data_IF_769431973531
#
_entry.id   IF_769431973531
#
_cell.length_a   1.000
_cell.length_b   1.000
_cell.length_c   1.000
_cell.angle_alpha   90.00
_cell.angle_beta   90.00
_cell.angle_gamma   90.00
#
_symmetry.space_group_name_H-M   'P 1'
#
loop_
_entity.id
_entity.type
_entity.pdbx_description
1 polymer ?
#
# COMPACT_ATOMS: atom_id res chain seq x y z
N UNK A 1 1.27 -22.17 20.52
CA UNK A 1 2.98 -22.12 20.59
C UNK A 1 3.20 -23.47 22.07
N UNK A 2 4.29 -24.09 21.18
CA UNK A 2 5.04 -24.10 22.66
C UNK A 2 6.50 -24.10 22.73
N UNK A 3 6.64 -23.28 23.86
CA UNK A 3 7.84 -22.63 24.33
C UNK A 3 7.71 -21.48 22.50
N UNK A 4 9.35 -21.13 21.86
CA UNK A 4 9.40 -20.93 20.86
C UNK A 4 8.74 -20.87 19.68
N UNK A 5 7.74 -22.99 19.57
CA UNK A 5 8.08 -23.39 18.46
C UNK A 5 6.06 -22.83 18.10
N UNK A 6 6.05 -22.55 16.78
CA UNK A 6 4.73 -22.68 16.13
C UNK A 6 4.19 -24.61 15.99
N UNK A 7 3.50 -24.68 16.55
CA UNK A 7 2.79 -25.73 16.23
C UNK A 7 1.65 -26.04 15.59
N UNK A 8 0.64 -24.73 15.47
CA UNK A 8 -0.77 -25.11 14.90
C UNK A 8 -1.28 -23.27 14.50
N UNK A 9 -2.54 -23.99 14.40
CA UNK A 9 -3.07 -22.31 13.88
C UNK A 9 -4.66 -23.08 14.75
N UNK A 10 -5.31 -21.68 15.29
CA UNK A 10 -6.47 -21.87 15.63
C UNK A 10 -7.51 -21.18 14.31
N UNK A 11 -8.74 -22.06 13.73
CA UNK A 11 -9.22 -21.92 12.80
C UNK A 11 -10.69 -21.45 13.22
N UNK A 12 -11.84 -20.52 13.01
CA UNK A 12 -12.80 -20.35 13.25
C UNK A 12 -13.80 -21.05 11.50
N UNK A 13 -14.51 -21.85 11.72
CA UNK A 13 -15.13 -22.31 10.26
C UNK A 13 -17.26 -22.03 10.83
N UNK A 14 -17.81 -21.42 10.70
CA UNK A 14 -19.26 -21.11 10.73
C UNK A 14 -19.24 -20.23 12.31
N UNK A 15 -19.69 -21.49 13.41
CA UNK A 15 -19.93 -21.48 14.60
C UNK A 15 -18.61 -22.70 15.00
N UNK A 16 -17.78 -23.03 14.82
CA UNK A 16 -16.79 -24.25 15.09
C UNK A 16 -15.26 -23.47 15.08
N UNK A 17 -14.88 -23.64 16.34
CA UNK A 17 -13.59 -23.16 16.52
C UNK A 17 -12.91 -24.48 16.80
N UNK A 18 -11.73 -24.85 16.03
CA UNK A 18 -10.76 -25.97 15.89
C UNK A 18 -9.19 -25.65 15.57
N UNK A 19 -8.00 -26.38 16.13
CA UNK A 19 -6.83 -26.34 16.41
C UNK A 19 -6.76 -27.10 14.87
N UNK A 20 -5.54 -26.31 13.88
CA UNK A 20 -5.20 -27.39 12.85
C UNK A 20 -3.50 -27.60 13.12
N UNK A 21 -3.00 -28.65 13.39
CA UNK A 21 -1.52 -29.01 13.50
C UNK A 21 -0.64 -29.17 12.39
N UNK A 22 0.62 -28.92 12.54
CA UNK A 22 1.52 -28.70 11.57
C UNK A 22 3.21 -28.78 12.11
N UNK A 23 4.17 -29.08 11.14
CA UNK A 23 5.62 -28.73 11.92
C UNK A 23 5.67 -27.27 11.37
N UNK A 24 5.47 -26.60 9.96
CA UNK A 24 5.46 -26.04 9.95
C UNK A 24 4.40 -24.90 9.18
N UNK A 25 4.17 -23.62 9.77
CA UNK A 25 3.58 -22.71 9.61
C UNK A 25 3.45 -21.62 8.30
N UNK A 26 2.92 -21.37 7.72
CA UNK A 26 3.52 -20.11 6.46
C UNK A 26 1.99 -19.55 6.58
N UNK A 27 2.22 -17.98 7.63
CA UNK A 27 0.86 -16.93 6.82
C UNK A 27 1.15 -15.85 5.79
N UNK A 28 0.08 -16.33 5.05
CA UNK A 28 0.10 -15.12 3.88
C UNK A 28 -1.00 -14.57 3.59
N UNK A 29 -1.60 -13.71 5.22
CA UNK A 29 -2.47 -13.00 4.98
C UNK A 29 -2.40 -11.57 4.60
N UNK A 30 -1.26 -11.33 4.11
CA UNK A 30 -1.27 -10.06 3.07
C UNK A 30 -0.54 -8.77 4.23
N UNK A 31 -0.41 -7.56 3.50
CA UNK A 31 0.55 -6.85 4.18
C UNK A 31 -0.76 -5.93 5.68
N UNK A 32 -1.53 -6.16 5.99
CA UNK A 32 -2.66 -6.28 6.93
C UNK A 32 -3.10 -7.39 8.12
N UNK A 33 -2.91 -8.48 7.35
CA UNK A 33 -3.77 -9.69 8.03
C UNK A 33 -2.47 -10.40 8.63
N UNK A 34 -1.42 -10.44 8.16
CA UNK A 34 -0.42 -11.31 8.67
C UNK A 34 0.43 -10.85 9.75
N UNK A 35 0.80 -9.03 9.80
CA UNK A 35 0.80 -8.78 10.89
C UNK A 35 -0.40 -8.17 12.41
N UNK A 36 -1.37 -8.21 11.93
CA UNK A 36 -2.86 -8.91 12.93
C UNK A 36 -2.82 -10.22 13.38
N UNK A 37 -2.35 -11.41 12.44
CA UNK A 37 -2.70 -12.27 13.35
C UNK A 37 -1.30 -12.63 14.10
N UNK A 38 -0.49 -12.42 13.75
CA UNK A 38 1.18 -11.97 14.58
C UNK A 38 0.53 -11.51 16.17
N UNK A 39 0.30 -10.10 15.87
CA UNK A 39 -0.19 -9.35 17.33
C UNK A 39 -1.09 -9.98 18.18
N UNK A 40 -2.07 -11.20 17.43
CA UNK A 40 -3.16 -11.89 18.05
C UNK A 40 -2.55 -12.71 18.85
N UNK A 41 -1.56 -13.07 18.26
CA UNK A 41 -1.07 -14.54 18.48
C UNK A 41 0.26 -14.28 19.60
N UNK A 42 0.36 -13.52 20.42
CA UNK A 42 1.38 -12.48 21.26
C UNK A 42 2.37 -12.16 19.93
N UNK A 43 2.86 -11.90 18.88
CA UNK A 43 4.30 -12.37 18.59
C UNK A 43 3.57 -10.47 18.06
N UNK A 44 4.79 -9.49 18.26
CA UNK A 44 4.88 -8.23 17.89
C UNK A 44 5.04 -7.32 19.39
N UNK A 45 5.07 -5.36 18.96
CA UNK A 45 5.19 -4.58 20.23
C UNK A 45 4.50 -4.88 21.61
N UNK A 46 5.55 -5.48 22.34
CA UNK A 46 5.38 -5.78 23.35
C UNK A 46 4.60 -5.02 24.42
N UNK A 47 4.52 -3.30 24.20
CA UNK A 47 3.58 -2.69 24.99
C UNK A 47 2.14 -2.52 24.76
N UNK A 48 2.23 -2.69 23.40
CA UNK A 48 0.94 -2.56 22.57
C UNK A 48 0.14 -3.92 22.68
N UNK A 49 0.59 -4.93 22.87
CA UNK A 49 -0.01 -6.58 23.18
C UNK A 49 -0.36 -6.30 24.67
N UNK A 50 0.35 -5.38 25.44
CA UNK A 50 -0.07 -5.70 27.19
C UNK A 50 -1.29 -4.61 27.51
N UNK A 51 -1.46 -3.71 26.31
CA UNK A 51 -2.43 -2.50 26.17
C UNK A 51 -3.30 -3.56 25.92
N UNK A 52 -3.54 -4.34 24.63
CA UNK A 52 -4.44 -5.02 24.55
C UNK A 52 -4.95 -5.81 25.48
N UNK A 53 -4.31 -6.12 26.74
CA UNK A 53 -4.40 -7.58 27.11
C UNK A 53 -3.85 -8.75 26.74
N UNK A 54 -3.39 -9.19 25.54
CA UNK A 54 -2.64 -10.09 24.94
C UNK A 54 -1.42 -10.11 25.73
N UNK A 55 -1.49 -12.03 26.16
CA UNK A 55 -0.06 -12.41 26.58
C UNK A 55 1.13 -12.14 25.44
N UNK A 56 2.33 -11.80 26.00
CA UNK A 56 3.08 -11.75 24.80
C UNK A 56 3.78 -12.81 24.58
N UNK A 57 4.12 -13.62 23.56
CA UNK A 57 5.09 -14.67 22.82
C UNK A 57 5.99 -14.25 22.86
N UNK A 58 6.39 -13.33 22.03
CA UNK A 58 7.80 -12.46 21.50
C UNK A 58 7.58 -11.21 20.96
N UNK A 59 8.64 -9.89 21.92
CA UNK A 59 8.45 -8.88 21.77
C UNK A 59 9.22 -8.45 20.47
N UNK A 60 8.63 -8.23 19.46
CA UNK A 60 9.27 -8.03 17.80
C UNK A 60 8.68 -6.74 17.47
N UNK A 61 9.23 -5.49 17.89
CA UNK A 61 8.87 -4.37 17.93
C UNK A 61 8.45 -3.60 16.43
N UNK A 62 8.98 -4.79 15.46
CA UNK A 62 8.78 -4.20 13.64
C UNK A 62 7.53 -4.95 13.38
N UNK A 63 6.82 -5.30 13.96
CA UNK A 63 5.22 -6.25 13.68
C UNK A 63 4.41 -5.29 13.87
N UNK A 64 3.92 -4.65 12.49
CA UNK A 64 2.59 -3.72 11.96
C UNK A 64 3.63 -2.06 12.10
N UNK A 65 5.03 -2.23 11.78
CA UNK A 65 5.58 -1.45 11.43
C UNK A 65 6.11 -1.32 10.25
N UNK A 66 6.74 0.00 10.00
CA UNK A 66 7.16 0.43 8.44
C UNK A 66 5.77 0.31 7.14
N UNK A 67 4.34 0.22 7.58
CA UNK A 67 3.20 0.01 6.51
C UNK A 67 3.81 1.14 5.26
N UNK A 68 4.28 0.31 4.24
CA UNK A 68 4.54 1.08 2.75
C UNK A 68 3.20 0.75 2.19
N UNK A 69 3.14 1.88 0.87
CA UNK A 69 2.18 2.19 -0.31
C UNK A 69 2.33 2.99 -1.06
N UNK A 70 2.06 2.91 -1.90
CA UNK A 70 1.90 4.16 -2.75
C UNK A 70 1.09 5.20 -3.16
N UNK A 71 0.75 5.87 -2.54
CA UNK A 71 -0.16 6.87 -2.51
C UNK A 71 -0.35 7.40 -3.68
N UNK A 72 -1.58 8.11 -4.06
CA UNK A 72 -2.03 8.74 -4.88
C UNK A 72 -2.93 9.86 -5.14
N UNK A 73 -2.83 10.42 -6.14
CA UNK A 73 -3.95 11.58 -6.25
C UNK A 73 -4.61 11.26 -7.72
N UNK A 74 -5.73 12.06 -7.96
CA UNK A 74 -6.26 12.05 -9.29
C UNK A 74 -6.52 13.37 -9.64
N UNK A 75 -6.71 13.39 -10.78
CA UNK A 75 -6.58 14.42 -11.67
C UNK A 75 -7.58 14.05 -12.75
N UNK A 76 -9.11 14.40 -12.48
CA UNK A 76 -9.75 13.90 -13.45
C UNK A 76 -10.47 15.19 -14.00
N UNK A 77 -10.70 15.23 -15.50
CA UNK A 77 -11.12 16.16 -16.39
C UNK A 77 -11.97 15.78 -17.14
N UNK A 78 -13.16 16.73 -17.27
CA UNK A 78 -14.40 16.33 -18.01
C UNK A 78 -14.12 16.08 -19.65
N UNK A 79 -14.50 15.42 -20.56
CA UNK A 79 -14.53 15.08 -21.71
C UNK A 79 -15.95 15.66 -22.72
N UNK A 80 -15.42 16.78 -23.88
CA UNK A 80 -16.59 16.80 -24.95
C UNK A 80 -17.53 15.82 -24.57
N UNK A 81 -18.93 16.91 -24.80
CA UNK A 81 -19.98 15.49 -25.21
C UNK A 81 -20.35 14.82 -26.28
N UNK A 82 -19.37 15.61 -27.28
CA UNK A 82 -19.52 15.30 -28.69
C UNK A 82 -18.31 14.02 -29.32
N UNK A 83 -17.35 13.86 -27.95
CA UNK A 83 -16.19 13.14 -28.10
C UNK A 83 -16.71 11.52 -27.97
N UNK A 84 -16.66 10.62 -28.69
CA UNK A 84 -17.21 9.26 -28.45
C UNK A 84 -16.39 8.60 -27.71
N UNK A 85 -16.72 8.18 -26.35
CA UNK A 85 -16.01 6.97 -25.48
C UNK A 85 -16.25 5.96 -25.69
N UNK A 86 -15.65 4.57 -26.34
CA UNK A 86 -15.71 3.78 -26.27
C UNK A 86 -15.93 2.65 -25.11
N UNK A 87 -16.90 2.09 -24.73
CA UNK A 87 -17.09 1.77 -23.18
C UNK A 87 -16.56 0.14 -22.93
N UNK A 88 -15.82 -0.18 -24.62
CA UNK A 88 -15.34 -1.39 -24.44
C UNK A 88 -13.50 -1.86 -24.26
N UNK A 89 -13.34 -0.29 -24.92
CA UNK A 89 -11.97 -0.19 -24.76
C UNK A 89 -11.36 -0.17 -23.29
N UNK A 90 -10.06 -0.35 -23.43
CA UNK A 90 -8.95 -0.93 -21.98
C UNK A 90 -8.97 0.29 -21.27
N UNK A 91 -9.59 0.59 -19.89
CA UNK A 91 -9.67 1.46 -19.25
C UNK A 91 -8.07 2.47 -19.13
N UNK A 92 -7.13 1.81 -18.42
CA UNK A 92 -5.86 1.94 -18.72
C UNK A 92 -5.08 1.22 -19.98
N UNK A 93 -4.12 2.02 -20.77
CA UNK A 93 -3.54 1.58 -21.63
C UNK A 93 -2.03 2.42 -21.84
N UNK A 94 -1.88 3.14 -20.89
CA UNK A 94 -0.22 3.60 -20.67
C UNK A 94 0.01 4.25 -19.25
N UNK A 95 1.53 3.90 -19.19
CA UNK A 95 1.72 4.65 -18.05
C UNK A 95 3.36 5.44 -18.27
N UNK A 96 3.10 6.21 -17.78
CA UNK A 96 4.51 7.48 -18.15
C UNK A 96 5.20 7.08 -17.13
N UNK A 97 6.10 6.85 -16.31
CA UNK A 97 6.90 6.49 -15.19
C UNK A 97 8.80 7.23 -15.50
N UNK A 98 8.77 8.26 -14.41
CA UNK A 98 10.11 9.46 -14.59
C UNK A 98 10.53 9.47 -13.46
N UNK A 99 11.36 10.27 -13.27
CA UNK A 99 12.12 10.40 -11.56
C UNK A 99 11.75 11.98 -11.87
N UNK A 100 11.53 12.36 -10.08
CA UNK A 100 10.88 13.46 -9.87
C UNK A 100 12.46 14.42 -9.96
N UNK A 101 12.01 15.83 -10.08
CA UNK A 101 13.00 16.81 -10.08
C UNK A 101 13.56 16.28 -8.11
N UNK A 102 15.13 16.48 -8.80
CA UNK A 102 16.03 16.63 -7.54
C UNK A 102 16.03 14.95 -7.38
N UNK A 103 15.84 13.78 -7.35
CA UNK A 103 15.61 12.60 -7.05
C UNK A 103 16.69 12.36 -7.43
N UNK A 104 17.26 11.43 -6.64
CA UNK A 104 18.23 9.87 -6.89
C UNK A 104 17.67 8.85 -7.04
N UNK A 105 15.97 8.82 -6.90
CA UNK A 105 15.31 7.22 -7.14
C UNK A 105 15.18 7.24 -8.70
N UNK A 106 15.53 6.76 -9.64
CA UNK A 106 15.17 6.27 -11.13
C UNK A 106 13.40 6.04 -11.18
N UNK A 107 12.90 6.62 -11.48
CA UNK A 107 11.58 6.48 -11.64
C UNK A 107 10.77 5.61 -10.12
N UNK A 108 10.81 7.01 -9.42
CA UNK A 108 10.36 7.25 -8.11
C UNK A 108 8.93 7.79 -8.62
N UNK A 109 8.29 7.90 -9.90
CA UNK A 109 6.97 8.70 -10.29
C UNK A 109 6.42 7.98 -11.38
N UNK A 110 5.23 7.90 -11.03
CA UNK A 110 4.53 7.67 -12.38
C UNK A 110 2.52 7.85 -12.50
N UNK A 111 2.71 8.15 -14.09
CA UNK A 111 1.23 8.83 -14.10
C UNK A 111 0.57 7.48 -14.90
N UNK A 112 -0.80 6.99 -14.37
CA UNK A 112 -1.35 6.54 -15.17
C UNK A 112 -2.91 7.23 -16.31
N UNK A 113 -2.89 7.13 -17.22
CA UNK A 113 -3.63 7.87 -18.10
C UNK A 113 -4.92 6.40 -18.10
N UNK A 114 -6.21 6.76 -17.81
CA UNK A 114 -7.43 5.90 -17.82
C UNK A 114 -8.33 6.95 -18.71
N UNK A 115 -8.78 6.18 -19.34
CA UNK A 115 -10.24 6.58 -19.91
C UNK A 115 -11.10 5.92 -19.32
N UNK A 116 -12.29 7.22 -18.84
CA UNK A 116 -13.73 6.47 -18.05
C UNK A 116 -13.17 7.15 -16.45
N UNK A 117 -13.63 7.99 -16.36
CA UNK A 117 -13.82 8.75 -14.69
C UNK A 117 -14.65 7.44 -14.14
N UNK A 118 -14.50 6.12 -13.85
CA UNK A 118 -15.05 4.98 -12.71
C UNK A 118 -15.70 6.11 -11.52
N UNK A 119 -16.65 6.19 -11.13
CA UNK A 119 -16.78 5.71 -9.75
C UNK A 119 -16.11 5.11 -8.78
N UNK A 120 -14.93 5.03 -8.60
CA UNK A 120 -14.45 4.57 -7.19
C UNK A 120 -14.36 4.67 -6.52
N UNK A 121 -15.49 4.40 -5.70
CA UNK A 121 -15.79 5.02 -4.31
C UNK A 121 -16.04 7.09 -4.43
N UNK A 122 -16.34 7.57 -5.98
CA UNK A 122 -16.64 8.80 -5.91
C UNK A 122 -18.02 9.60 -6.30
N UNK A 123 -18.11 10.76 -6.64
CA UNK A 123 -19.38 11.36 -6.61
C UNK A 123 -19.97 10.60 -8.31
N UNK A 124 -21.23 10.27 -8.37
CA UNK A 124 -22.07 9.79 -9.57
C UNK A 124 -21.77 10.82 -10.58
N UNK A 125 -21.96 12.28 -10.17
CA UNK A 125 -21.98 13.56 -11.00
C UNK A 125 -21.20 13.32 -11.51
N UNK A 126 -19.45 12.94 -11.33
CA UNK A 126 -18.06 13.38 -11.70
C UNK A 126 -18.54 12.67 -13.58
N UNK A 127 -19.32 12.01 -13.91
CA UNK A 127 -19.94 11.48 -15.63
C UNK A 127 -18.33 11.06 -16.01
N UNK A 128 -18.77 10.69 -16.99
CA UNK A 128 -17.79 10.06 -17.68
C UNK A 128 -17.04 11.34 -18.29
N UNK A 129 -15.49 10.26 -18.18
CA UNK A 129 -14.34 11.17 -18.44
C UNK A 129 -13.18 10.58 -18.33
N UNK A 130 -11.76 11.62 -18.20
CA UNK A 130 -10.31 10.81 -18.66
C UNK A 130 -9.98 11.24 -16.94
N UNK A 131 -8.93 10.76 -16.51
CA UNK A 131 -8.52 10.69 -14.93
C UNK A 131 -7.23 10.68 -15.43
N UNK A 132 -5.98 11.42 -15.36
CA UNK A 132 -5.06 10.61 -14.52
C UNK A 132 -4.82 10.53 -13.35
N UNK A 133 -3.77 9.79 -13.05
CA UNK A 133 -3.83 8.98 -11.25
C UNK A 133 -2.22 9.15 -11.43
N UNK A 134 -1.51 10.43 -10.58
CA UNK A 134 -0.29 10.47 -10.01
C UNK A 134 0.15 9.63 -8.90
N UNK A 135 1.06 8.73 -9.23
CA UNK A 135 1.29 7.82 -8.15
C UNK A 135 2.76 8.06 -7.50
N UNK A 136 3.14 8.26 -6.23
CA UNK A 136 4.25 8.05 -5.76
C UNK A 136 4.63 6.69 -5.61
N UNK A 137 5.56 6.27 -6.05
CA UNK A 137 6.23 5.05 -6.60
C UNK A 137 6.77 4.49 -4.96
N UNK A 138 7.87 5.34 -4.58
CA UNK A 138 8.84 5.31 -3.76
C UNK A 138 8.40 6.20 -2.84
N UNK A 139 7.54 6.21 -1.50
CA UNK A 139 7.66 7.14 -0.92
C UNK A 139 8.48 7.14 0.34
N UNK A 140 8.93 8.44 1.06
CA UNK A 140 9.69 8.25 1.92
C UNK A 140 8.79 8.15 3.36
N UNK A 141 7.76 8.30 3.50
CA UNK A 141 6.71 8.14 5.16
C UNK A 141 6.71 6.71 4.72
N UNK A 142 6.41 6.66 6.05
CA UNK A 142 5.99 5.20 6.64
C UNK A 142 4.85 4.92 7.48
N UNK A 143 4.08 4.13 7.57
CA UNK A 143 2.77 4.46 8.55
C UNK A 143 2.73 2.81 9.48
N UNK A 144 1.72 2.77 10.49
CA UNK A 144 1.75 1.38 11.02
C UNK A 144 0.24 0.97 10.79
N UNK A 145 0.48 -0.41 11.14
CA UNK A 145 -0.91 -1.36 11.48
C UNK A 145 -0.62 -1.72 13.43
N UNK A 146 -2.05 -1.02 13.44
CA UNK A 146 -2.31 -1.75 15.17
C UNK A 146 -3.37 -2.26 15.46
N UNK A 147 -4.05 -3.35 16.68
CA UNK A 147 -4.97 -4.14 16.59
C UNK A 147 -5.92 -2.36 16.92
N UNK A 148 -7.25 -2.50 17.06
CA UNK A 148 -8.04 -1.75 16.97
C UNK A 148 -9.37 -2.91 18.77
N UNK A 149 -8.90 -4.24 18.59
CA UNK A 149 -9.84 -5.44 18.91
C UNK A 149 -8.80 -6.21 18.82
N UNK A 150 -9.09 -7.33 20.32
CA UNK A 150 -8.60 -9.52 19.78
C UNK A 150 -9.72 -9.58 19.31
N UNK A 151 -10.52 -9.07 18.71
CA UNK A 151 -11.30 -9.81 18.16
C UNK A 151 -10.99 -9.87 16.89
N UNK A 152 -10.63 -10.95 15.87
CA UNK A 152 -9.99 -11.18 14.45
C UNK A 152 -11.19 -10.69 13.05
N UNK A 153 -12.38 -10.81 13.75
CA UNK A 153 -13.26 -9.85 12.49
C UNK A 153 -12.67 -8.19 12.42
N UNK A 154 -12.17 -7.63 13.88
CA UNK A 154 -12.27 -6.16 14.08
C UNK A 154 -11.27 -5.98 12.97
N UNK A 155 -11.57 -4.96 11.78
CA UNK A 155 -10.45 -4.72 10.89
C UNK A 155 -9.44 -3.57 11.75
N UNK A 156 -7.92 -4.07 12.38
CA UNK A 156 -6.62 -2.99 12.47
C UNK A 156 -7.26 -1.59 12.36
N UNK A 157 -6.40 -1.27 13.03
CA UNK A 157 -6.35 0.50 12.69
C UNK A 157 -5.16 0.65 11.84
N UNK A 158 -5.53 1.07 10.56
CA UNK A 158 -4.35 1.90 9.74
C UNK A 158 -3.93 2.92 9.90
N UNK A 159 -2.64 3.33 10.27
CA UNK A 159 -2.10 4.98 9.88
C UNK A 159 -1.16 4.78 9.03
N UNK A 160 -1.89 5.35 7.45
CA UNK A 160 -0.51 5.30 6.59
C UNK A 160 0.36 6.75 6.60
N UNK A 161 -0.03 7.65 6.84
CA UNK A 161 0.84 8.63 7.57
C UNK A 161 1.23 9.51 5.89
N UNK A 162 0.34 9.03 5.17
CA UNK A 162 0.40 9.40 3.91
C UNK A 162 0.91 11.40 3.72
N UNK A 163 1.77 11.42 3.29
CA UNK A 163 1.87 12.93 2.90
C UNK A 163 2.97 13.82 4.24
N UNK A 164 3.16 12.98 4.99
CA UNK A 164 3.96 13.52 6.96
C UNK A 164 5.20 14.34 6.13
N UNK A 165 6.05 13.64 5.22
CA UNK A 165 7.10 13.78 4.75
C UNK A 165 6.91 14.89 3.56
N UNK A 166 7.70 16.31 3.51
CA UNK A 166 7.57 17.14 2.96
C UNK A 166 8.01 16.87 1.31
N UNK A 167 9.28 15.98 1.13
CA UNK A 167 9.40 15.55 0.39
C UNK A 167 8.70 14.63 -1.25
N UNK A 168 7.70 13.70 -0.07
CA UNK A 168 6.29 13.10 -0.75
C UNK A 168 5.30 14.22 -1.47
N UNK A 169 5.25 15.04 -0.61
CA UNK A 169 4.22 16.25 -1.40
C UNK A 169 5.22 17.16 -2.26
N UNK A 170 6.06 17.24 -2.05
CA UNK A 170 6.84 17.92 -3.49
C UNK A 170 6.93 17.38 -4.70
N UNK A 171 7.07 15.64 -4.43
CA UNK A 171 7.00 14.89 -5.67
C UNK A 171 5.62 14.96 -6.21
N UNK A 172 4.73 14.63 -4.91
CA UNK A 172 3.16 14.86 -5.60
C UNK A 172 2.32 16.08 -6.22
N UNK A 173 3.07 17.16 -5.79
CA UNK A 173 2.72 18.28 -6.69
C UNK A 173 3.83 18.46 -8.17
N UNK A 174 4.81 18.14 -8.15
CA UNK A 174 5.48 17.75 -9.43
C UNK A 174 4.43 17.08 -10.30
N UNK A 175 3.87 15.77 -9.59
CA UNK A 175 3.48 15.28 -10.76
C UNK A 175 1.94 15.18 -10.84
N UNK A 176 1.27 16.18 -10.07
CA UNK A 176 -0.11 17.11 -10.63
C UNK A 176 0.47 18.17 -11.77
N UNK A 177 0.93 18.74 -11.49
CA UNK A 177 1.66 19.83 -12.45
C UNK A 177 2.16 19.18 -13.93
N UNK A 178 2.67 18.21 -13.76
CA UNK A 178 3.18 17.37 -15.10
C UNK A 178 2.10 17.03 -15.39
N UNK A 179 0.76 16.61 -14.97
CA UNK A 179 -0.75 16.05 -15.53
C UNK A 179 -1.02 17.27 -16.24
N UNK A 180 -1.29 18.71 -15.37
CA UNK A 180 -1.84 20.01 -16.31
C UNK A 180 -0.97 20.48 -17.65
N UNK A 181 0.39 20.04 -17.38
CA UNK A 181 1.00 20.22 -18.38
C UNK A 181 0.44 19.34 -19.76
N UNK A 182 0.28 18.22 -19.53
CA UNK A 182 0.21 17.10 -20.77
C UNK A 182 -0.94 17.27 -21.11
N UNK A 183 -2.21 18.19 -20.36
CA UNK A 183 -3.44 18.19 -20.88
C UNK A 183 -3.26 20.01 -21.63
N UNK A 184 -2.15 20.32 -21.76
CA UNK A 184 -1.94 21.70 -22.70
C UNK A 184 -1.82 21.25 -24.04
N UNK A 185 -1.40 19.92 -24.36
CA UNK A 185 -1.17 19.13 -25.29
C UNK A 185 -1.93 20.09 -26.56
N UNK A 186 -2.00 19.80 -27.90
CA UNK A 186 -2.63 20.25 -28.99
C UNK A 186 -3.56 18.61 -29.01
N UNK A 187 -2.99 17.82 -28.43
CA UNK A 187 -3.82 15.99 -28.78
C UNK A 187 -5.18 16.33 -27.75
N UNK A 188 -5.17 17.20 -26.88
CA UNK A 188 -6.23 17.07 -25.50
C UNK A 188 -7.08 18.30 -25.98
N UNK A 189 -6.92 19.06 -27.08
CA UNK A 189 -8.09 20.03 -27.26
C UNK A 189 -8.90 19.88 -27.96
N UNK A 190 -8.96 18.59 -28.19
CA UNK A 190 -10.75 18.29 -28.95
C UNK A 190 -11.15 17.19 -27.98
N UNK A 191 -10.68 17.10 -27.13
CA UNK A 191 -11.35 15.77 -26.11
C UNK A 191 -11.53 16.41 -25.11
N UNK A 192 -10.62 17.48 -24.35
CA UNK A 192 -11.28 17.98 -23.00
C UNK A 192 -11.67 18.96 -23.06
N UNK A 193 -12.88 19.10 -22.41
CA UNK A 193 -13.69 20.43 -21.98
C UNK A 193 -13.05 20.72 -20.78
N UNK A 194 -12.62 20.52 -19.75
CA UNK A 194 -11.81 21.17 -18.97
C UNK A 194 -11.81 20.19 -17.47
N UNK A 195 -10.50 20.92 -17.09
CA UNK A 195 -10.24 20.20 -15.47
C UNK A 195 -11.74 19.88 -14.47
N UNK A 196 -11.56 19.05 -13.76
CA UNK A 196 -12.79 18.52 -12.81
C UNK A 196 -12.05 19.34 -11.72
N UNK A 197 -10.68 19.15 -11.37
CA UNK A 197 -9.97 18.68 -9.80
C UNK A 197 -8.31 18.69 -10.34
N UNK A 198 -7.60 19.26 -9.67
CA UNK A 198 -7.95 19.91 -8.81
C UNK A 198 -8.24 21.71 -9.24
N UNK A 199 -8.98 22.83 -8.43
CA UNK A 199 -9.81 23.89 -8.73
C UNK A 199 -8.72 24.79 -9.58
N UNK A 200 -9.12 25.67 -9.85
CA UNK A 200 -8.47 26.88 -9.90
C UNK A 200 -7.65 27.43 -8.35
N UNK A 201 -8.23 27.68 -7.40
CA UNK A 201 -7.86 28.24 -6.00
C UNK A 201 -7.15 27.10 -5.20
N UNK A 202 -6.91 25.73 -5.98
CA UNK A 202 -6.06 25.18 -4.97
C UNK A 202 -4.49 24.87 -5.76
N UNK A 203 -4.55 25.66 -6.80
CA UNK A 203 -3.56 25.62 -7.70
C UNK A 203 -2.46 26.94 -7.80
N UNK A 204 -3.24 27.83 -6.36
CA UNK A 204 -2.93 28.96 -6.85
C UNK A 204 -1.24 29.37 -5.86
N UNK A 205 -0.99 27.91 -5.16
CA UNK A 205 0.43 28.44 -4.33
C UNK A 205 0.71 26.83 -3.98
N UNK A 206 2.49 26.80 -3.69
CA UNK A 206 2.47 25.45 -2.93
C UNK A 206 1.58 24.68 -1.70
N UNK A 207 1.24 25.36 -0.90
CA UNK A 207 0.12 25.55 0.27
C UNK A 207 -1.13 25.26 -0.24
N UNK A 208 -1.64 25.80 -1.33
CA UNK A 208 -2.96 25.19 -1.53
C UNK A 208 -2.97 23.96 -2.30
N UNK A 209 -2.59 23.78 -3.43
CA UNK A 209 -2.17 22.20 -3.50
C UNK A 209 -1.44 21.29 -2.87
N UNK A 210 -0.93 21.50 -1.65
CA UNK A 210 -0.95 20.35 -0.35
C UNK A 210 -2.12 20.38 0.28
N UNK A 211 -2.71 21.00 0.52
CA UNK A 211 -3.92 21.10 1.03
C UNK A 211 -4.95 20.38 0.79
N UNK A 212 -5.09 20.63 -0.67
CA UNK A 212 -5.79 19.71 -2.12
C UNK A 212 -5.02 18.36 -1.99
N UNK A 213 -4.00 17.94 -2.10
CA UNK A 213 -2.97 16.47 -1.69
C UNK A 213 -3.43 15.82 -0.55
N UNK A 214 -3.45 16.60 0.64
CA UNK A 214 -4.22 15.91 2.13
C UNK A 214 -5.26 14.88 1.99
N UNK A 215 -5.89 16.28 1.51
CA UNK A 215 -8.04 15.76 1.16
C UNK A 215 -8.14 14.96 0.12
N UNK A 216 -7.05 14.93 -0.79
CA UNK A 216 -7.42 13.74 -2.30
C UNK A 216 -6.42 12.40 -1.97
N UNK A 217 -5.43 12.05 -1.50
CA UNK A 217 -4.50 11.40 -1.21
C UNK A 217 -5.16 10.25 -1.19
N UNK A 218 -4.72 8.73 -1.73
CA UNK A 218 -5.55 7.67 -1.09
C UNK A 218 -4.47 6.54 -1.89
N UNK A 219 -4.63 5.24 -0.70
CA UNK A 219 -3.95 4.18 -1.64
C UNK A 219 -4.38 3.51 -2.97
N UNK A 220 -2.88 2.86 -3.31
CA UNK A 220 -3.07 2.01 -4.62
C UNK A 220 -3.04 0.59 -4.23
N UNK A 221 -3.92 0.52 -2.77
CA UNK A 221 -3.78 -1.02 -2.44
C UNK A 221 -2.70 -1.64 -2.70
N UNK A 222 -1.00 -1.25 -2.07
CA UNK A 222 0.01 -1.98 -2.64
C UNK A 222 0.92 -1.89 -1.24
N UNK A 223 -0.02 -1.92 0.02
CA UNK A 223 -0.04 -1.91 1.26
C UNK A 223 1.05 -3.02 1.33
N UNK A 224 2.35 -2.94 2.03
CA UNK A 224 3.36 -4.06 2.34
C UNK A 224 4.22 -3.43 3.59
N UNK A 225 5.09 -4.11 3.78
CA UNK A 225 6.50 -3.71 4.87
C UNK A 225 5.80 -4.16 6.12
N UNK A 226 5.09 -4.49 6.57
CA UNK A 226 4.60 -4.62 7.92
C UNK A 226 5.18 -6.25 8.67
N UNK A 227 5.71 -6.30 8.13
CA UNK A 227 6.33 -7.95 8.44
C UNK A 227 8.06 -7.66 8.03
N UNK A 228 8.51 -6.75 7.63
CA UNK A 228 9.20 -6.44 6.74
C UNK A 228 10.81 -7.45 7.23
N UNK A 229 11.25 -7.82 5.80
CA UNK A 229 12.53 -8.82 6.55
C UNK A 229 13.97 -7.83 6.78
N UNK A 230 14.55 -8.36 7.19
CA UNK A 230 16.05 -7.27 7.13
C UNK A 230 17.29 -8.26 8.09
N UNK A 231 18.59 -7.24 7.92
CA UNK A 231 19.58 -8.18 8.38
C UNK A 231 19.67 -8.73 9.72
N UNK A 232 20.54 -8.87 10.84
CA UNK A 232 20.17 -9.61 12.23
C UNK A 232 20.39 -7.89 13.21
N UNK A 233 21.61 -7.09 12.10
CA UNK A 233 21.65 -5.71 12.55
C UNK A 233 20.48 -4.76 12.69
N UNK A 234 19.48 -5.03 12.12
CA UNK A 234 18.06 -4.79 12.24
C UNK A 234 17.16 -5.03 13.35
N UNK A 235 17.23 -3.71 14.35
CA UNK A 235 16.45 -4.54 15.23
C UNK A 235 14.41 -4.45 15.03
N UNK A 236 14.10 -3.63 13.82
CA UNK A 236 12.82 -3.42 13.30
C UNK A 236 12.76 -4.86 12.19
N UNK A 237 13.91 -5.74 12.00
CA UNK A 237 13.71 -6.68 10.92
C UNK A 237 12.62 -7.93 11.61
N UNK A 238 11.58 -7.84 11.03
CA UNK A 238 10.57 -9.44 11.65
C UNK A 238 10.74 -10.70 11.13
N UNK A 239 11.43 -10.39 9.93
CA UNK A 239 11.64 -11.98 9.08
C UNK A 239 13.09 -11.56 9.01
N UNK A 240 13.64 -13.14 8.74
CA UNK A 240 15.45 -13.01 7.94
C UNK A 240 14.93 -13.26 6.21
N UNK A 241 15.99 -13.11 6.04
CA UNK A 241 16.26 -13.41 4.13
C UNK A 241 15.59 -14.51 3.60
N UNK A 242 14.76 -15.66 4.34
CA UNK A 242 14.17 -16.85 4.20
C UNK A 242 12.53 -16.65 4.55
N UNK A 243 12.42 -15.77 5.23
CA UNK A 243 10.88 -15.12 5.42
C UNK A 243 10.86 -16.31 7.00
N UNK A 244 11.48 -16.68 7.47
CA UNK A 244 11.17 -17.18 8.85
C UNK A 244 11.16 -15.91 10.17
N UNK A 245 9.78 -16.54 10.77
CA UNK A 245 9.95 -15.12 12.29
C UNK A 245 11.17 -15.27 13.31
N UNK A 246 11.95 -14.34 13.16
CA UNK A 246 12.87 -14.12 13.78
C UNK A 246 12.62 -14.02 15.18
N UNK A 247 13.20 -15.19 16.65
CA UNK A 247 13.03 -15.68 17.42
C UNK A 247 12.15 -16.89 17.60
N UNK A 248 11.49 -17.24 16.35
CA UNK A 248 10.66 -18.09 16.72
C UNK A 248 10.48 -19.59 15.52
N UNK A 249 10.47 -20.58 16.19
CA UNK A 249 10.45 -22.02 14.87
C UNK A 249 9.56 -22.26 14.74
N UNK A 250 9.33 -22.80 13.33
CA UNK A 250 8.13 -23.53 12.35
C UNK A 250 7.22 -22.76 11.51
N UNK A 251 7.57 -21.22 11.69
CA UNK A 251 6.65 -20.18 11.36
C UNK A 251 7.56 -19.60 10.07
N UNK A 252 6.61 -18.90 9.42
CA UNK A 252 6.85 -17.85 8.24
C UNK A 252 6.16 -16.90 7.77
N UNK A 253 6.43 -16.05 7.74
CA UNK A 253 4.84 -15.09 6.77
C UNK A 253 6.44 -14.51 5.61
N UNK A 254 5.04 -14.98 4.18
CA UNK A 254 5.35 -15.25 2.75
C UNK A 254 4.63 -14.59 2.00
N UNK A 255 4.52 -13.13 2.24
CA UNK A 255 3.53 -12.98 1.57
C UNK A 255 3.51 -11.07 1.15
N UNK A 256 3.50 -10.04 0.41
CA UNK A 256 3.47 -8.57 0.49
C UNK A 256 4.22 -8.09 1.50
N UNK A 257 3.62 -8.22 2.83
CA UNK A 257 4.48 -7.40 4.14
C UNK A 257 5.86 -7.59 4.30
N UNK A 258 6.61 -8.77 4.05
CA UNK A 258 7.85 -9.37 3.96
C UNK A 258 8.75 -8.59 3.26
N UNK A 259 8.43 -7.30 2.53
CA UNK A 259 8.96 -6.11 1.70
C UNK A 259 9.33 -5.53 3.03
N UNK A 260 10.90 -5.28 2.74
CA UNK A 260 11.90 -4.15 3.43
C UNK A 260 11.42 -2.78 3.17
N UNK A 261 11.15 -2.42 1.68
CA UNK A 261 10.54 -1.01 1.55
C UNK A 261 9.60 -1.55 0.25
N UNK A 262 9.30 -0.04 -0.22
CA UNK A 262 8.33 0.16 -1.01
C UNK A 262 9.36 -0.41 -2.44
N UNK A 263 8.34 -1.16 -3.65
CA UNK A 263 9.20 -1.44 -5.13
C UNK A 263 8.22 -0.37 -5.90
N UNK A 264 9.31 -0.50 -6.79
CA UNK A 264 8.56 0.94 -8.37
C UNK A 264 7.82 0.13 -9.38
N UNK A 265 6.69 -0.78 -8.56
CA UNK A 265 5.73 -1.56 -8.92
C UNK A 265 4.67 -1.98 -8.52
N UNK A 266 3.28 -2.48 -9.36
CA UNK A 266 2.45 -2.90 -8.47
C UNK A 266 3.11 -4.55 -7.70
N UNK A 267 2.64 -4.28 -6.80
CA UNK A 267 2.90 -5.68 -5.51
C UNK A 267 3.10 -7.09 -5.81
N UNK A 268 2.05 -7.71 -6.75
CA UNK A 268 2.20 -8.74 -6.96
C UNK A 268 3.06 -9.89 -7.93
N UNK A 269 3.77 -9.26 -8.89
CA UNK A 269 4.82 -10.11 -9.64
C UNK A 269 5.72 -10.69 -8.62
N UNK A 270 6.05 -8.97 -7.75
CA UNK A 270 7.38 -9.60 -6.71
C UNK A 270 6.96 -10.64 -5.68
N UNK A 271 5.89 -10.18 -4.82
CA UNK A 271 4.82 -11.23 -3.81
C UNK A 271 5.32 -12.43 -4.18
N UNK A 272 4.50 -12.93 -5.72
CA UNK A 272 4.56 -14.44 -6.34
C UNK A 272 6.11 -14.71 -6.23
N UNK A 273 6.56 -14.16 -7.00
CA UNK A 273 8.44 -14.36 -7.19
C UNK A 273 8.78 -15.12 -5.82
N UNK A 274 8.90 -14.20 -4.44
CA UNK A 274 8.73 -14.27 -3.07
C UNK A 274 8.34 -15.53 -2.44
N UNK A 275 7.14 -15.85 -2.88
CA UNK A 275 6.34 -17.09 -2.67
C UNK A 275 6.83 -18.32 -3.54
N UNK A 276 7.26 -18.66 -4.33
CA UNK A 276 7.78 -19.39 -5.89
C UNK A 276 9.24 -19.86 -4.65
N UNK A 277 10.25 -18.73 -4.42
CA UNK A 277 11.66 -19.39 -4.24
C UNK A 277 11.49 -19.41 -2.78
N UNK A 278 10.57 -19.08 -2.10
CA UNK A 278 10.12 -19.82 -0.64
C UNK A 278 9.93 -20.90 -0.63
N UNK A 279 8.82 -21.43 -1.45
CA UNK A 279 8.60 -22.96 -2.31
C UNK A 279 9.76 -23.33 -2.90
N UNK A 280 10.01 -23.26 -3.28
CA UNK A 280 11.46 -23.76 -3.68
C UNK A 280 12.79 -24.25 -2.53
N UNK A 281 12.97 -23.47 -1.08
CA UNK A 281 13.28 -23.88 0.10
C UNK A 281 13.27 -24.73 0.75
N UNK A 282 11.64 -24.80 0.62
CA UNK A 282 10.79 -25.96 1.38
C UNK A 282 10.73 -27.60 0.74
N UNK A 283 10.82 -27.13 -0.44
CA UNK A 283 11.66 -28.94 -1.16
C UNK A 283 12.55 -29.11 -1.15
#
# INVERSE_FOLDING_TARGET
FEGNRATGVEVQSGDEIFGVESEEIILSAGGIGSPQILMLSGVGPADHLKEMGIPVQLDSPGVGQNLRDHPNVRVPVRVKDDFPLDPEAPRSQLALRYTAAGSSDRNDMQILASSFSSPMGGDPAAGEGIRFTCVLELAVGAGEVKLASTDPDVQPFLDYRYLDEPWDRERLREGVRLCLKLLEHDVYKDIVEGLISPTPQDLVSDDTLDQWLLRNVTTTQHISGTCKMGPDSDPMAVLDQYCHVRGLEGLRVVDVSVLPDCIRANTNATTIMIAERVADWMS
#
